data_IF_263003922442
#
_entry.id   IF_263003922442
#
_cell.length_a   1.000
_cell.length_b   1.000
_cell.length_c   1.000
_cell.angle_alpha   90.00
_cell.angle_beta   90.00
_cell.angle_gamma   90.00
#
_symmetry.space_group_name_H-M   'P 1'
#
loop_
_entity.id
_entity.type
_entity.pdbx_description
1 polymer ?
#
# COMPACT_ATOMS: atom_id res chain seq x y z
N UNK A 1 -10.84 -9.29 42.74
CA UNK A 1 -11.57 -8.24 42.61
C UNK A 1 -10.56 -7.31 41.82
N UNK A 2 -11.50 -6.77 41.19
CA UNK A 2 -10.58 -5.71 40.26
C UNK A 2 -10.35 -4.24 40.90
N UNK A 3 -9.22 -3.68 40.62
CA UNK A 3 -8.99 -2.42 41.53
C UNK A 3 -8.79 -1.79 40.12
N UNK A 4 -9.68 -0.43 40.81
CA UNK A 4 -9.63 0.37 39.35
C UNK A 4 -8.43 1.08 39.11
N UNK A 5 -8.55 1.26 37.63
CA UNK A 5 -7.51 1.61 36.96
C UNK A 5 -7.05 3.33 37.43
N UNK A 6 -5.76 3.85 37.60
CA UNK A 6 -5.52 5.16 37.59
C UNK A 6 -5.36 6.30 36.85
N UNK A 7 -5.85 6.24 35.77
CA UNK A 7 -5.88 6.93 35.05
C UNK A 7 -6.63 7.04 34.10
N UNK A 8 -7.68 7.88 33.80
CA UNK A 8 -8.56 7.42 32.49
C UNK A 8 -8.71 8.63 31.64
N UNK A 9 -9.21 8.68 30.38
CA UNK A 9 -9.32 9.33 29.38
C UNK A 9 -10.63 9.53 28.81
N UNK A 10 -11.04 10.56 28.23
CA UNK A 10 -12.57 10.29 27.38
C UNK A 10 -13.07 12.26 27.61
N UNK A 11 -14.56 11.52 27.06
CA UNK A 11 -15.37 12.88 26.91
C UNK A 11 -16.48 12.94 27.97
N UNK A 12 -17.42 14.88 28.44
CA UNK A 12 -18.56 14.61 28.71
C UNK A 12 -19.27 15.20 27.76
N UNK A 13 -20.59 15.30 27.80
CA UNK A 13 -21.74 16.01 27.30
C UNK A 13 -23.06 16.96 28.15
N UNK A 14 -23.75 17.06 27.75
CA UNK A 14 -24.36 17.98 28.71
C UNK A 14 -24.43 19.36 28.42
N UNK A 15 -24.44 20.30 29.28
CA UNK A 15 -24.90 21.66 29.84
C UNK A 15 -23.19 21.84 28.45
N UNK A 16 -22.18 21.55 29.18
CA UNK A 16 -20.76 21.31 29.01
C UNK A 16 -19.92 20.35 28.02
N UNK A 17 -19.29 20.41 27.13
CA UNK A 17 -19.19 19.55 26.28
C UNK A 17 -17.45 19.46 26.15
N UNK A 18 -16.58 18.46 25.84
CA UNK A 18 -15.08 18.79 26.45
C UNK A 18 -14.85 17.06 26.73
N UNK A 19 -12.95 17.11 26.95
CA UNK A 19 -12.77 16.53 27.16
C UNK A 19 -12.50 16.36 28.36
N UNK A 20 -11.98 14.82 29.28
CA UNK A 20 -12.06 14.98 30.46
C UNK A 20 -10.93 13.95 30.61
N UNK A 21 -9.78 14.02 31.58
CA UNK A 21 -9.06 13.50 31.81
C UNK A 21 -8.84 13.75 33.63
N UNK A 22 -8.95 11.62 34.24
CA UNK A 22 -9.01 11.17 35.47
C UNK A 22 -7.62 10.47 35.88
N UNK A 23 -7.37 11.43 36.86
CA UNK A 23 -6.35 10.67 37.61
C UNK A 23 -6.53 9.91 39.00
N UNK A 24 -6.68 8.62 39.16
CA UNK A 24 -7.24 8.35 40.81
C UNK A 24 -5.69 7.62 41.36
N UNK A 25 -6.04 7.86 42.64
CA UNK A 25 -4.68 7.01 43.67
C UNK A 25 -5.63 6.57 44.81
N UNK A 26 -4.93 5.94 45.78
CA UNK A 26 -5.32 5.28 46.83
C UNK A 26 -6.26 4.04 46.72
N UNK A 27 -6.81 3.26 47.78
CA UNK A 27 -7.53 2.13 47.87
C UNK A 27 -9.01 2.33 47.37
N UNK A 28 -9.70 1.67 46.69
CA UNK A 28 -11.07 1.44 46.11
C UNK A 28 -11.96 1.95 47.20
N UNK A 29 -11.94 1.90 48.09
CA UNK A 29 -12.54 2.48 49.36
C UNK A 29 -12.55 3.62 49.87
N UNK A 30 -11.29 4.76 49.15
CA UNK A 30 -10.82 5.86 49.96
C UNK A 30 -10.17 6.69 48.71
N UNK A 31 -10.55 6.69 47.66
CA UNK A 31 -10.25 7.33 46.08
C UNK A 31 -9.58 9.10 46.26
N UNK A 32 -8.48 8.82 46.14
CA UNK A 32 -8.20 10.84 45.72
C UNK A 32 -7.67 10.85 44.47
N UNK A 33 -8.22 12.11 43.78
CA UNK A 33 -7.85 12.15 42.35
C UNK A 33 -7.80 13.58 41.95
N UNK A 34 -7.46 13.59 40.74
CA UNK A 34 -7.35 14.93 40.34
C UNK A 34 -8.08 14.82 38.76
N UNK A 35 -9.59 15.24 38.64
CA UNK A 35 -10.50 15.85 37.53
C UNK A 35 -9.54 16.74 36.50
N UNK A 36 -9.84 16.68 35.22
CA UNK A 36 -9.21 18.27 34.13
C UNK A 36 -10.33 18.13 33.31
N UNK A 37 -10.90 18.93 33.25
CA UNK A 37 -12.21 18.92 32.14
C UNK A 37 -12.00 20.50 31.19
N UNK A 38 -11.34 19.72 30.19
CA UNK A 38 -11.26 20.90 29.09
C UNK A 38 -12.42 21.00 28.08
N UNK A 39 -13.25 22.03 28.63
CA UNK A 39 -14.52 22.48 27.69
C UNK A 39 -14.07 23.34 27.03
N UNK A 40 -14.89 23.21 26.45
CA UNK A 40 -14.89 23.41 24.02
C UNK A 40 -14.84 25.21 24.42
N UNK A 41 -15.82 25.82 25.25
CA UNK A 41 -15.92 27.30 25.09
C UNK A 41 -15.69 28.02 26.01
N UNK A 42 -15.36 26.92 27.44
CA UNK A 42 -14.83 28.03 28.63
C UNK A 42 -13.22 27.68 29.43
N UNK A 43 -12.60 27.14 28.39
CA UNK A 43 -11.35 26.31 28.83
C UNK A 43 -11.08 25.07 29.90
N UNK A 44 -9.86 25.27 30.39
CA UNK A 44 -9.78 24.24 31.62
C UNK A 44 -9.93 24.51 32.59
N UNK A 45 -11.21 23.57 33.38
CA UNK A 45 -11.09 23.47 34.47
C UNK A 45 -10.58 22.35 35.20
N UNK A 46 -9.98 22.38 36.24
CA UNK A 46 -9.17 21.10 37.00
C UNK A 46 -10.04 21.20 38.73
N UNK A 47 -10.43 19.54 39.18
CA UNK A 47 -10.65 19.62 39.93
C UNK A 47 -10.26 18.69 41.10
N UNK A 48 -9.77 18.86 42.14
CA UNK A 48 -9.48 17.47 43.44
C UNK A 48 -10.87 17.28 43.68
N UNK A 49 -10.54 15.77 43.85
CA UNK A 49 -11.20 14.83 43.69
C UNK A 49 -11.21 13.82 45.14
N UNK A 50 -12.49 13.36 45.43
CA UNK A 50 -12.63 12.03 46.62
C UNK A 50 -14.18 11.73 46.23
N UNK A 51 -13.78 10.00 46.65
CA UNK A 51 -14.73 8.99 46.65
C UNK A 51 -14.45 7.76 46.84
N UNK A 52 -15.24 6.68 45.97
CA UNK A 52 -15.03 5.59 46.05
C UNK A 52 -15.66 4.86 45.03
N UNK A 53 -15.13 3.93 45.08
CA UNK A 53 -15.62 2.52 43.70
C UNK A 53 -15.90 1.17 44.21
N UNK A 54 -16.75 1.01 44.45
CA UNK A 54 -17.74 -0.13 44.90
C UNK A 54 -18.12 -1.01 44.14
N UNK A 55 -18.40 -2.36 43.89
CA UNK A 55 -18.77 -2.97 42.96
C UNK A 55 -19.50 -2.61 41.85
N UNK A 56 -18.41 -1.97 40.63
CA UNK A 56 -18.11 -1.56 39.86
C UNK A 56 -18.67 -0.04 39.33
N UNK A 57 -19.03 0.70 40.70
CA UNK A 57 -19.46 1.83 40.69
C UNK A 57 -19.04 2.78 41.11
N UNK A 58 -18.67 3.80 40.41
CA UNK A 58 -17.69 5.08 40.86
C UNK A 58 -18.20 6.52 41.15
N UNK A 59 -18.42 7.03 42.10
CA UNK A 59 -18.84 7.79 42.92
C UNK A 59 -17.68 8.58 43.68
N UNK A 60 -17.35 9.84 42.84
CA UNK A 60 -16.59 10.90 43.21
C UNK A 60 -17.48 12.62 43.59
N UNK A 61 -17.00 12.97 44.24
CA UNK A 61 -16.77 14.25 44.55
C UNK A 61 -15.63 15.47 44.63
N UNK A 62 -16.11 16.66 43.72
CA UNK A 62 -15.01 17.38 43.95
C UNK A 62 -15.20 18.97 43.81
N UNK A 63 -14.01 19.32 44.37
CA UNK A 63 -13.57 20.80 44.64
C UNK A 63 -12.89 21.54 43.45
N UNK A 64 -13.23 22.39 42.78
CA UNK A 64 -12.39 23.27 41.81
C UNK A 64 -11.07 23.69 42.46
N UNK A 65 -10.21 23.21 41.35
CA UNK A 65 -8.69 23.96 41.68
C UNK A 65 -8.62 25.35 41.20
N UNK A 66 -7.56 26.07 41.99
CA UNK A 66 -7.23 27.32 41.74
C UNK A 66 -8.35 28.70 41.00
N UNK A 67 -7.88 29.53 40.32
CA UNK A 67 -9.17 30.72 39.92
C UNK A 67 -9.43 30.25 38.77
N UNK A 68 -10.73 30.53 38.66
CA UNK A 68 -11.05 29.88 37.42
C UNK A 68 -11.15 30.89 36.20
N UNK A 69 -10.63 30.53 34.92
CA UNK A 69 -10.60 31.08 33.84
C UNK A 69 -11.33 32.95 33.82
N UNK A 70 -11.35 34.14 33.53
CA UNK A 70 -12.26 34.74 33.61
C UNK A 70 -13.55 35.04 33.05
N UNK A 71 -14.50 35.36 33.69
CA UNK A 71 -15.91 35.31 33.85
C UNK A 71 -16.55 33.69 33.45
N UNK A 72 -15.89 32.85 34.13
CA UNK A 72 -16.33 31.43 34.56
C UNK A 72 -16.14 31.36 35.52
N UNK A 73 -17.44 30.40 36.37
CA UNK A 73 -17.70 30.07 37.71
C UNK A 73 -17.61 28.67 37.67
N UNK A 74 -17.06 28.09 38.30
CA UNK A 74 -17.18 26.66 39.10
C UNK A 74 -17.19 26.37 40.09
N UNK A 75 -18.66 25.26 40.14
CA UNK A 75 -19.35 24.82 41.52
C UNK A 75 -18.84 23.04 41.80
N UNK A 76 -18.69 22.79 42.70
CA UNK A 76 -18.57 21.81 43.28
C UNK A 76 -19.12 20.20 42.59
N UNK A 77 -18.28 19.23 42.06
CA UNK A 77 -18.48 17.95 40.97
C UNK A 77 -19.06 17.45 41.96
N UNK A 78 -19.95 16.55 41.72
CA UNK A 78 -20.50 15.09 41.55
C UNK A 78 -20.37 14.63 40.47
N UNK A 79 -20.01 13.34 40.41
CA UNK A 79 -19.45 12.49 39.59
C UNK A 79 -20.25 10.98 40.03
N UNK A 80 -21.07 10.29 39.05
CA UNK A 80 -21.37 8.76 39.41
C UNK A 80 -21.57 8.24 37.66
N UNK A 81 -20.66 6.61 38.27
CA UNK A 81 -20.62 6.09 36.70
C UNK A 81 -20.48 4.58 37.21
N UNK A 82 -20.98 3.83 35.86
CA UNK A 82 -20.88 2.83 36.24
C UNK A 82 -19.63 1.67 34.88
N UNK A 83 -18.78 0.73 35.80
CA UNK A 83 -18.26 -0.02 35.01
C UNK A 83 -18.81 -0.53 33.84
N UNK A 84 -18.63 -0.82 32.97
CA UNK A 84 -19.39 -1.24 31.67
C UNK A 84 -18.36 -2.42 31.27
N UNK A 85 -19.25 -3.88 30.95
CA UNK A 85 -18.53 -5.16 30.32
C UNK A 85 -17.42 -4.88 29.23
N UNK A 86 -17.54 -3.55 28.55
CA UNK A 86 -16.06 -3.35 27.55
C UNK A 86 -15.27 -2.69 28.16
N UNK A 87 -14.84 -2.55 29.63
CA UNK A 87 -13.99 -1.62 30.46
C UNK A 87 -14.06 -0.27 30.09
N UNK A 88 -15.19 0.14 29.74
CA UNK A 88 -15.30 2.02 29.89
C UNK A 88 -16.06 2.26 31.13
N UNK A 89 -16.02 3.23 31.73
CA UNK A 89 -16.76 3.93 32.73
C UNK A 89 -17.50 5.00 32.28
N UNK A 90 -19.36 4.44 32.09
CA UNK A 90 -20.18 5.63 31.91
C UNK A 90 -21.33 5.93 33.14
N UNK A 91 -21.36 7.17 32.54
CA UNK A 91 -21.77 7.88 34.07
C UNK A 91 -22.86 9.33 33.69
N UNK A 92 -23.10 10.00 34.77
CA UNK A 92 -23.71 11.79 34.81
C UNK A 92 -22.59 12.33 35.81
N UNK A 93 -22.85 13.40 35.52
CA UNK A 93 -21.82 14.29 36.59
C UNK A 93 -22.84 15.66 36.46
N UNK A 94 -22.61 16.30 37.62
CA UNK A 94 -23.42 17.70 37.99
C UNK A 94 -22.75 18.37 38.73
N UNK A 95 -22.75 19.91 38.83
CA UNK A 95 -22.40 20.77 39.61
C UNK A 95 -23.29 21.24 40.56
N UNK A 96 -22.81 22.37 41.67
CA UNK A 96 -23.87 22.65 42.51
C UNK A 96 -24.11 24.24 41.92
N UNK A 97 -23.76 24.78 40.75
CA UNK A 97 -24.18 25.62 39.89
C UNK A 97 -25.16 25.54 38.85
N UNK A 98 -25.56 23.93 38.70
CA UNK A 98 -26.81 23.52 38.10
C UNK A 98 -26.23 23.24 36.46
N UNK A 99 -24.91 22.96 36.48
CA UNK A 99 -24.60 22.62 35.24
C UNK A 99 -24.15 20.63 35.22
N UNK A 100 -24.49 20.09 34.15
CA UNK A 100 -24.27 18.79 34.65
C UNK A 100 -24.58 17.95 33.24
N UNK A 101 -24.19 17.09 33.08
CA UNK A 101 -24.48 15.77 31.76
C UNK A 101 -23.94 14.47 32.34
N UNK A 102 -23.74 14.23 30.74
CA UNK A 102 -22.93 12.53 31.10
C UNK A 102 -21.60 12.47 30.47
N UNK A 103 -20.74 11.12 30.65
CA UNK A 103 -19.72 10.99 30.50
C UNK A 103 -19.24 9.96 30.19
N UNK A 104 -17.94 9.44 29.28
CA UNK A 104 -17.67 8.24 29.33
C UNK A 104 -16.28 8.18 29.57
N UNK A 105 -15.36 7.19 30.35
CA UNK A 105 -14.18 7.37 30.33
C UNK A 105 -13.31 5.92 29.81
N UNK A 106 -12.16 5.88 29.17
CA UNK A 106 -11.73 5.24 28.97
C UNK A 106 -9.87 4.56 29.81
N UNK A 107 -9.93 3.59 29.88
CA UNK A 107 -8.39 2.92 30.85
C UNK A 107 -7.34 3.59 30.22
N UNK A 108 -6.62 4.48 30.52
CA UNK A 108 -5.45 4.75 30.33
C UNK A 108 -4.19 4.58 31.38
N UNK A 109 -3.64 3.21 31.18
CA UNK A 109 -2.68 2.88 31.54
C UNK A 109 -1.49 3.56 31.16
N UNK A 110 -0.94 4.13 31.50
CA UNK A 110 0.44 4.71 31.17
C UNK A 110 1.48 3.62 31.70
N UNK A 111 1.69 2.77 30.78
CA UNK A 111 3.17 1.65 30.85
C UNK A 111 4.18 2.90 30.38
N UNK A 112 4.65 3.46 31.55
CA UNK A 112 6.35 3.89 31.48
C UNK A 112 6.62 2.62 30.43
N UNK A 113 6.87 2.43 29.35
CA UNK A 113 7.84 1.50 28.78
C UNK A 113 9.35 1.30 29.55
N UNK A 114 9.32 0.20 30.11
CA UNK A 114 10.51 -0.23 30.65
C UNK A 114 11.09 0.11 29.42
N UNK A 115 12.16 1.14 29.36
CA UNK A 115 13.96 1.56 28.59
C UNK A 115 14.45 0.02 28.92
N UNK A 116 14.36 -1.00 28.60
CA UNK A 116 15.07 -2.53 28.89
C UNK A 116 15.15 -2.32 27.54
N UNK A 117 16.34 -2.49 26.84
CA UNK A 117 17.16 -2.58 25.40
C UNK A 117 17.21 -3.79 25.53
N UNK A 118 16.35 -4.54 26.14
CA UNK A 118 17.02 -6.45 26.29
C UNK A 118 15.88 -7.45 24.91
N UNK A 119 15.04 -6.82 24.58
CA UNK A 119 14.23 -7.65 24.13
C UNK A 119 12.56 -7.60 23.14
N UNK A 120 13.23 -5.03 22.81
CA UNK A 120 12.46 -5.22 21.53
C UNK A 120 12.95 -5.57 20.19
N UNK A 121 12.49 -6.22 18.91
CA UNK A 121 12.83 -6.52 17.57
C UNK A 121 13.02 -5.28 17.13
N UNK A 122 14.87 -4.76 17.28
CA UNK A 122 15.06 -3.69 16.58
C UNK A 122 14.51 -3.27 15.22
N UNK A 123 14.68 -5.08 14.36
CA UNK A 123 14.45 -4.72 13.03
C UNK A 123 13.36 -5.57 12.03
N UNK A 124 12.98 -4.46 11.47
CA UNK A 124 11.86 -4.75 10.36
C UNK A 124 12.77 -5.50 9.42
N UNK A 125 12.43 -6.93 9.32
CA UNK A 125 12.43 -7.55 7.61
C UNK A 125 11.49 -7.05 6.88
N UNK A 126 12.09 -7.17 5.84
CA UNK A 126 11.21 -6.87 4.28
C UNK A 126 11.96 -7.75 3.44
N UNK A 127 11.19 -8.21 2.99
CA UNK A 127 11.47 -9.41 1.86
C UNK A 127 10.60 -9.04 0.86
N UNK A 128 11.14 -8.38 -0.37
CA UNK A 128 10.66 -8.25 -2.09
C UNK A 128 10.79 -9.50 -3.09
N UNK A 129 10.10 -9.88 -3.75
CA UNK A 129 9.43 -10.43 -4.43
C UNK A 129 9.37 -10.07 -5.62
N UNK A 130 10.24 -9.79 -6.84
CA UNK A 130 10.08 -9.40 -8.28
C UNK A 130 8.80 -10.39 -9.12
N UNK A 131 7.37 -9.54 -9.91
CA UNK A 131 6.92 -10.58 -10.51
C UNK A 131 7.13 -10.29 -11.81
N UNK A 132 7.12 -10.97 -12.73
CA UNK A 132 7.27 -10.79 -14.25
C UNK A 132 5.75 -9.76 -14.87
N UNK A 133 5.47 -10.42 -16.02
CA UNK A 133 4.60 -10.00 -16.40
C UNK A 133 3.10 -10.24 -16.74
N UNK A 134 2.27 -9.80 -15.44
CA UNK A 134 1.05 -10.69 -14.67
C UNK A 134 -0.31 -10.32 -15.32
N UNK A 135 -0.95 -11.66 -15.97
CA UNK A 135 -2.49 -10.79 -16.31
C UNK A 135 -3.17 -11.92 -14.96
N UNK A 136 -4.18 -11.13 -14.66
CA UNK A 136 -5.25 -11.53 -13.53
C UNK A 136 -7.05 -11.42 -14.35
N UNK A 137 -7.17 -12.08 -14.28
CA UNK A 137 -8.57 -12.48 -14.42
C UNK A 137 -9.75 -12.25 -13.01
N UNK A 138 -10.73 -11.70 -13.18
CA UNK A 138 -11.49 -12.07 -11.49
C UNK A 138 -11.30 -12.95 -10.58
N UNK A 139 -11.07 -14.48 -10.90
CA UNK A 139 -11.13 -15.25 -10.14
C UNK A 139 -9.31 -15.46 -9.70
N UNK A 140 -8.71 -15.21 -10.48
CA UNK A 140 -7.35 -15.31 -9.96
C UNK A 140 -7.04 -13.71 -9.00
N UNK A 141 -7.63 -12.79 -9.45
CA UNK A 141 -7.76 -11.73 -8.19
C UNK A 141 -8.50 -12.39 -6.72
N UNK A 142 -9.31 -13.02 -6.78
CA UNK A 142 -10.12 -13.43 -5.83
C UNK A 142 -9.31 -14.49 -4.98
N UNK A 143 -8.65 -15.23 -6.15
CA UNK A 143 -7.71 -16.04 -5.26
C UNK A 143 -6.50 -15.42 -4.54
N UNK A 144 -5.91 -14.35 -5.11
CA UNK A 144 -4.95 -13.83 -5.00
C UNK A 144 -4.92 -13.45 -3.52
N UNK A 145 -6.40 -12.39 -3.54
CA UNK A 145 -7.16 -11.59 -1.91
C UNK A 145 -6.96 -12.82 -0.99
N UNK A 146 -7.98 -13.71 -1.02
CA UNK A 146 -7.53 -15.34 -0.41
C UNK A 146 -6.46 -15.68 0.29
N UNK A 147 -5.94 -15.70 -0.50
CA UNK A 147 -3.66 -16.17 -0.20
C UNK A 147 -3.32 -15.11 0.46
N UNK A 148 -3.30 -13.78 0.03
CA UNK A 148 -3.09 -12.80 1.07
C UNK A 148 -3.44 -12.62 2.25
N UNK A 149 -4.79 -12.22 2.13
CA UNK A 149 -5.04 -12.45 4.20
C UNK A 149 -5.30 -13.81 4.52
N UNK A 150 -5.11 -14.88 4.43
CA UNK A 150 -5.41 -16.33 5.09
C UNK A 150 -4.41 -15.92 6.34
N UNK A 151 -3.22 -15.37 6.76
CA UNK A 151 -2.62 -15.73 8.11
C UNK A 151 -2.49 -14.01 8.57
N UNK A 152 -3.59 -13.65 8.30
CA UNK A 152 -4.36 -12.35 9.00
C UNK A 152 -5.52 -12.75 9.64
N UNK A 153 -5.14 -11.73 10.74
CA UNK A 153 -6.73 -11.82 11.52
C UNK A 153 -7.75 -10.98 11.31
N UNK A 154 -7.79 -10.06 10.46
CA UNK A 154 -8.34 -9.45 9.93
C UNK A 154 -9.28 -9.72 9.02
N UNK A 155 -8.45 -11.01 7.87
CA UNK A 155 -8.78 -11.50 6.94
C UNK A 155 -9.48 -10.68 5.71
N UNK A 156 -9.05 -9.36 5.73
CA UNK A 156 -9.53 -8.43 4.86
C UNK A 156 -8.80 -7.26 4.87
N UNK A 157 -8.58 -7.46 3.20
CA UNK A 157 -7.34 -6.46 2.60
C UNK A 157 -8.15 -5.21 2.13
N UNK A 158 -7.50 -4.31 1.92
CA UNK A 158 -7.32 -2.92 1.25
C UNK A 158 -6.87 -3.02 -0.24
N UNK A 159 -7.71 -2.72 -0.90
CA UNK A 159 -7.31 -2.70 -2.67
C UNK A 159 -7.61 -1.38 -3.46
N UNK A 160 -6.69 -1.75 -3.35
CA UNK A 160 -6.22 0.14 -4.39
C UNK A 160 -5.88 0.08 -5.99
N UNK A 161 -7.14 0.39 -6.62
CA UNK A 161 -7.69 0.42 -8.30
C UNK A 161 -7.31 1.91 -8.89
N UNK A 162 -7.22 1.75 -10.23
CA UNK A 162 -6.97 3.20 -10.70
C UNK A 162 -8.59 3.10 -11.67
N UNK A 163 -9.71 4.12 -11.15
CA UNK A 163 -11.01 3.96 -12.35
C UNK A 163 -11.02 5.33 -12.69
N UNK A 164 -11.03 5.49 -14.29
CA UNK A 164 -11.24 7.13 -15.06
C UNK A 164 -10.45 8.04 -14.38
N UNK A 165 -9.28 8.00 -14.36
CA UNK A 165 -7.89 8.45 -13.44
C UNK A 165 -8.19 8.68 -11.94
N UNK A 166 -8.68 8.26 -11.32
CA UNK A 166 -9.38 8.16 -9.98
C UNK A 166 -8.48 7.25 -9.10
N UNK A 167 -7.70 7.52 -8.33
CA UNK A 167 -7.10 6.24 -7.49
C UNK A 167 -8.31 6.16 -6.18
N UNK A 168 -9.15 4.63 -6.27
CA UNK A 168 -9.96 4.46 -5.24
C UNK A 168 -9.31 3.26 -4.58
N UNK A 169 -9.27 3.87 -2.94
CA UNK A 169 -8.70 2.64 -1.81
C UNK A 169 -10.42 2.14 -0.96
N UNK A 170 -10.66 0.97 -1.78
CA UNK A 170 -11.76 0.21 -0.91
C UNK A 170 -11.56 -0.80 -0.01
N UNK A 171 -12.36 -1.31 0.98
CA UNK A 171 -12.04 -2.76 1.17
C UNK A 171 -12.17 -3.87 0.14
N UNK A 172 -11.38 -5.41 0.51
CA UNK A 172 -11.51 -6.39 -0.27
C UNK A 172 -12.85 -6.85 -0.34
N UNK A 173 -13.94 -7.05 0.36
CA UNK A 173 -15.18 -7.38 0.24
C UNK A 173 -16.21 -6.93 -0.47
N UNK A 174 -15.75 -5.37 -0.64
CA UNK A 174 -16.54 -4.22 -1.24
C UNK A 174 -16.37 -4.19 -2.68
N UNK A 175 -14.79 -4.18 -2.93
CA UNK A 175 -14.13 -4.83 -3.94
C UNK A 175 -14.61 -6.08 -4.95
N UNK A 176 -14.62 -7.49 -4.01
CA UNK A 176 -15.47 -8.36 -4.71
C UNK A 176 -16.73 -8.52 -5.46
N UNK A 177 -16.91 -7.53 -4.68
CA UNK A 177 -18.79 -7.25 -4.83
C UNK A 177 -18.89 -6.37 -6.71
N UNK A 178 -17.91 -5.66 -6.87
CA UNK A 178 -18.08 -4.99 -8.53
C UNK A 178 -17.08 -5.42 -9.24
N UNK A 179 -16.37 -6.66 -8.43
CA UNK A 179 -14.86 -7.22 -9.59
C UNK A 179 -15.32 -7.36 -11.16
N UNK A 180 -16.68 -7.78 -11.06
CA UNK A 180 -16.58 -8.34 -12.58
C UNK A 180 -17.29 -7.56 -13.42
N UNK A 181 -17.75 -6.24 -12.72
CA UNK A 181 -18.37 -4.98 -13.52
C UNK A 181 -16.94 -3.76 -13.71
N UNK A 182 -16.42 -4.27 -13.17
CA UNK A 182 -15.08 -3.11 -13.09
C UNK A 182 -14.57 -2.67 -14.59
N UNK A 183 -14.02 -1.63 -15.34
CA UNK A 183 -13.16 -1.69 -16.62
C UNK A 183 -12.18 -2.92 -16.54
N UNK A 184 -11.04 -2.66 -17.46
CA UNK A 184 -9.77 -3.12 -17.55
C UNK A 184 -9.00 -2.31 -16.72
N UNK A 185 -8.83 -3.23 -15.93
CA UNK A 185 -7.85 -1.97 -14.90
C UNK A 185 -5.88 -2.21 -15.27
N UNK A 186 -5.28 -1.30 -15.10
CA UNK A 186 -3.93 -1.05 -15.40
C UNK A 186 -3.24 -1.05 -14.00
N UNK A 187 -3.44 -0.79 -12.63
CA UNK A 187 -3.44 -0.54 -11.28
C UNK A 187 -4.11 -1.25 -10.40
N UNK A 188 -3.46 -2.18 -9.65
CA UNK A 188 -4.02 -2.93 -8.78
C UNK A 188 -2.83 -3.27 -7.61
N UNK A 189 -3.28 -2.68 -6.19
CA UNK A 189 -2.71 -2.59 -5.00
C UNK A 189 -3.23 -3.32 -4.08
N UNK A 190 -2.72 -4.78 -3.60
CA UNK A 190 -3.55 -5.08 -2.37
C UNK A 190 -2.62 -5.33 -0.97
N UNK A 191 -2.96 -4.35 0.00
CA UNK A 191 -2.47 -4.64 0.81
C UNK A 191 -2.90 -4.94 2.31
N UNK A 192 -2.30 -5.93 3.06
CA UNK A 192 -3.04 -5.99 4.54
C UNK A 192 -2.61 -5.88 5.58
N UNK A 193 -2.53 -5.75 6.65
CA UNK A 193 -1.30 -5.19 7.83
C UNK A 193 -2.02 -5.26 9.21
N UNK A 194 -1.48 -5.50 10.07
CA UNK A 194 -2.00 -6.17 11.48
C UNK A 194 -0.64 -6.04 12.02
N UNK A 195 -1.35 -5.12 13.49
CA UNK A 195 -0.17 -4.85 14.84
C UNK A 195 0.68 -6.11 15.29
N UNK A 196 2.18 -6.46 15.37
CA UNK A 196 3.10 -7.58 15.15
C UNK A 196 3.33 -6.82 16.60
N UNK A 197 4.29 -8.22 17.51
CA UNK A 197 4.86 -7.98 18.65
C UNK A 197 5.59 -6.28 18.96
N UNK A 198 5.69 -5.77 20.32
CA UNK A 198 6.18 -4.45 20.47
C UNK A 198 5.47 -3.29 19.67
N UNK A 199 4.58 -3.19 19.12
CA UNK A 199 3.51 -2.27 18.36
C UNK A 199 4.13 -1.90 16.75
N UNK A 200 5.14 -2.45 16.54
CA UNK A 200 5.79 -2.61 15.04
C UNK A 200 4.19 -3.58 14.18
N UNK A 201 3.95 -3.02 12.72
CA UNK A 201 3.07 -3.55 11.89
C UNK A 201 3.89 -4.81 11.29
N UNK A 202 3.04 -6.00 11.18
CA UNK A 202 3.41 -6.58 9.85
C UNK A 202 2.78 -6.23 8.78
N UNK A 203 2.75 -6.56 7.53
CA UNK A 203 2.21 -6.43 6.57
C UNK A 203 2.44 -7.15 5.49
N UNK A 204 1.79 -7.44 4.27
CA UNK A 204 1.98 -7.91 3.14
C UNK A 204 1.76 -6.87 1.42
N UNK A 205 2.13 -6.59 1.10
CA UNK A 205 1.49 -6.05 -0.10
C UNK A 205 1.79 -6.55 -1.72
N UNK A 206 0.62 -6.32 -2.25
CA UNK A 206 1.24 -7.50 -3.87
C UNK A 206 0.59 -6.06 -4.96
N UNK A 207 1.58 -5.26 -5.58
CA UNK A 207 1.48 -4.24 -6.06
C UNK A 207 1.73 -4.68 -7.93
N UNK A 208 0.66 -4.22 -8.85
CA UNK A 208 0.79 -4.91 -10.28
C UNK A 208 0.51 -3.23 -10.83
N UNK A 209 1.42 -3.17 -11.79
CA UNK A 209 0.96 -1.62 -12.25
C UNK A 209 1.61 -2.09 -13.73
N UNK A 210 0.30 -1.41 -14.99
CA UNK A 210 0.42 -2.01 -16.41
C UNK A 210 2.34 -1.07 -16.94
N UNK A 211 2.69 -0.12 -16.32
CA UNK A 211 4.27 0.76 -16.42
C UNK A 211 4.68 1.34 -15.22
N UNK A 212 5.53 -0.01 -14.67
CA UNK A 212 6.39 0.21 -13.37
C UNK A 212 5.89 -1.63 -13.16
N UNK A 213 7.08 -1.58 -12.09
CA UNK A 213 7.72 -2.83 -11.86
C UNK A 213 6.33 -3.58 -10.74
N UNK A 214 6.16 -4.99 -11.16
CA UNK A 214 4.90 -5.85 -10.33
C UNK A 214 5.94 -6.20 -9.02
N UNK A 215 5.76 -6.16 -8.08
CA UNK A 215 6.16 -6.65 -6.96
C UNK A 215 5.04 -7.23 -5.60
N UNK A 216 5.83 -8.21 -5.14
CA UNK A 216 5.46 -8.85 -3.59
C UNK A 216 6.08 -7.89 -2.70
N UNK A 217 5.67 -7.55 -2.03
CA UNK A 217 6.90 -7.08 -0.28
C UNK A 217 6.01 -7.50 0.62
N UNK A 218 6.39 -7.58 1.75
CA UNK A 218 6.07 -8.27 3.28
C UNK A 218 7.26 -7.98 4.15
N UNK A 219 6.48 -7.85 5.08
CA UNK A 219 7.19 -6.72 6.26
C UNK A 219 7.00 -7.63 7.19
N UNK A 220 7.68 -7.93 7.86
CA UNK A 220 7.51 -8.47 9.89
C UNK A 220 8.86 -8.36 10.64
N UNK A 221 8.79 -8.14 11.39
CA UNK A 221 9.39 -8.46 12.90
C UNK A 221 10.53 -9.98 12.58
N UNK A 222 9.19 -11.06 12.31
CA UNK A 222 9.88 -12.14 11.71
C UNK A 222 10.78 -12.51 10.58
N UNK A 223 12.11 -13.09 10.24
CA UNK A 223 12.21 -12.81 9.04
C UNK A 223 12.36 -13.78 8.20
N UNK A 224 11.95 -15.35 8.51
CA UNK A 224 11.53 -16.37 8.46
C UNK A 224 9.66 -16.36 8.00
N UNK A 225 8.80 -15.61 8.59
CA UNK A 225 7.67 -15.48 8.12
C UNK A 225 7.58 -14.63 7.33
N UNK A 226 7.94 -13.12 7.15
CA UNK A 226 8.35 -12.37 5.65
C UNK A 226 8.86 -12.96 4.40
N UNK A 227 9.84 -13.73 4.57
CA UNK A 227 10.12 -14.69 3.43
C UNK A 227 9.26 -15.58 3.02
N UNK A 228 8.73 -16.55 3.73
CA UNK A 228 7.92 -17.71 3.92
C UNK A 228 6.57 -17.24 3.03
N UNK A 229 6.07 -16.07 3.67
CA UNK A 229 4.82 -15.49 2.96
C UNK A 229 5.23 -14.94 1.79
N UNK A 230 6.24 -14.16 1.49
CA UNK A 230 6.82 -14.08 -0.15
C UNK A 230 6.52 -14.68 -1.04
N UNK A 231 7.19 -16.01 0.00
CA UNK A 231 7.44 -17.23 -1.36
C UNK A 231 6.31 -17.78 -1.88
N UNK A 232 5.46 -17.82 -0.80
CA UNK A 232 4.03 -18.78 -0.93
C UNK A 232 3.30 -17.28 -1.54
N UNK A 233 3.25 -16.38 -1.81
CA UNK A 233 2.83 -15.45 -2.88
C UNK A 233 2.72 -15.47 -4.34
N UNK A 234 4.41 -15.22 -3.92
CA UNK A 234 5.18 -15.27 -5.44
C UNK A 234 4.59 -16.70 -6.18
N UNK A 235 4.75 -17.98 -4.84
CA UNK A 235 4.60 -19.61 -6.10
C UNK A 235 3.49 -19.46 -6.59
N UNK A 236 2.19 -18.65 -5.67
CA UNK A 236 0.71 -18.74 -6.11
C UNK A 236 0.69 -17.58 -7.23
N UNK A 237 1.38 -16.51 -7.81
CA UNK A 237 1.40 -15.76 -8.74
C UNK A 237 1.58 -16.28 -9.96
N UNK A 238 2.62 -17.08 -9.46
CA UNK A 238 3.69 -17.78 -10.85
C UNK A 238 2.88 -18.93 -11.82
N UNK A 239 1.38 -19.39 -11.01
CA UNK A 239 0.42 -20.01 -11.77
C UNK A 239 -0.09 -18.53 -13.05
N UNK A 240 -0.38 -17.29 -12.95
CA UNK A 240 -0.71 -16.23 -13.53
C UNK A 240 0.45 -15.27 -14.35
N UNK A 241 1.40 -16.40 -14.10
CA UNK A 241 2.67 -15.43 -15.09
C UNK A 241 2.42 -16.10 -16.43
N UNK A 242 2.27 -15.45 -17.67
CA UNK A 242 2.39 -15.90 -19.06
C UNK A 242 3.48 -16.13 -19.08
N UNK A 243 4.75 -17.46 -18.52
CA UNK A 243 6.03 -17.63 -19.21
C UNK A 243 6.78 -17.20 -20.59
N UNK A 244 5.99 -16.87 -21.53
CA UNK A 244 6.28 -16.38 -22.68
C UNK A 244 6.47 -14.31 -22.47
N UNK A 245 5.83 -14.12 -21.73
CA UNK A 245 5.92 -12.45 -21.66
C UNK A 245 6.99 -12.75 -20.48
N UNK A 246 7.61 -13.25 -19.36
CA UNK A 246 8.34 -13.41 -18.26
C UNK A 246 9.67 -13.97 -19.37
N UNK A 247 9.25 -15.01 -19.70
CA UNK A 247 10.49 -15.21 -20.96
C UNK A 247 11.15 -14.02 -21.57
N UNK A 248 10.09 -13.31 -22.35
CA UNK A 248 10.42 -12.44 -23.27
C UNK A 248 11.42 -11.07 -22.36
N UNK A 249 10.99 -10.70 -21.46
CA UNK A 249 11.60 -9.89 -20.71
C UNK A 249 13.50 -10.54 -20.60
N UNK A 250 13.35 -11.34 -20.61
CA UNK A 250 15.00 -11.71 -20.31
C UNK A 250 15.46 -12.27 -21.89
N UNK A 251 14.74 -12.62 -23.19
CA UNK A 251 15.11 -12.94 -24.06
C UNK A 251 15.03 -11.42 -24.67
N UNK A 252 14.65 -10.70 -24.07
CA UNK A 252 14.66 -9.07 -25.33
C UNK A 252 15.94 -8.94 -24.85
N UNK A 253 17.16 -9.29 -23.80
CA UNK A 253 18.48 -9.19 -23.61
C UNK A 253 19.36 -9.80 -24.56
N UNK A 254 18.49 -11.12 -25.18
CA UNK A 254 18.76 -12.05 -26.01
C UNK A 254 19.27 -11.61 -26.98
N UNK A 255 17.87 -11.22 -27.54
CA UNK A 255 17.74 -10.73 -29.06
C UNK A 255 19.06 -9.40 -29.36
N UNK A 256 18.68 -8.46 -28.58
CA UNK A 256 19.98 -7.47 -28.71
C UNK A 256 21.55 -7.85 -28.59
N UNK A 257 21.56 -8.99 -28.06
CA UNK A 257 23.07 -9.13 -28.28
C UNK A 257 23.59 -10.34 -29.46
N UNK A 258 21.58 -10.71 -30.21
CA UNK A 258 22.12 -11.56 -31.57
C UNK A 258 21.90 -10.75 -32.40
N UNK A 259 21.23 -9.19 -32.21
CA UNK A 259 21.18 -8.26 -33.27
C UNK A 259 22.79 -7.09 -33.69
N UNK A 260 23.19 -7.31 -32.13
CA UNK A 260 24.79 -6.60 -32.40
C UNK A 260 25.43 -7.48 -32.40
N UNK A 261 25.78 -8.74 -32.06
CA UNK A 261 27.23 -10.20 -32.68
C UNK A 261 26.35 -9.83 -34.31
N UNK A 262 25.35 -10.00 -35.16
CA UNK A 262 25.06 -10.01 -36.28
C UNK A 262 25.53 -8.84 -36.58
N UNK A 263 25.54 -7.75 -36.54
CA UNK A 263 26.12 -6.35 -36.83
C UNK A 263 27.30 -6.14 -36.75
N UNK A 264 28.02 -6.68 -36.10
CA UNK A 264 29.42 -6.85 -35.57
C UNK A 264 30.11 -8.02 -36.81
N UNK A 265 29.22 -9.05 -37.14
CA UNK A 265 29.83 -10.32 -37.89
C UNK A 265 29.68 -9.58 -39.74
N UNK A 266 28.91 -8.48 -39.83
CA UNK A 266 28.81 -7.91 -41.11
C UNK A 266 29.53 -6.73 -41.48
N UNK A 267 30.42 -6.13 -39.99
CA UNK A 267 31.55 -5.46 -40.65
C UNK A 267 32.51 -5.30 -41.48
N UNK A 268 33.02 -6.34 -41.78
CA UNK A 268 34.45 -6.54 -42.34
C UNK A 268 33.65 -6.73 -44.07
N UNK A 269 32.16 -6.96 -44.42
CA UNK A 269 31.96 -6.46 -45.77
C UNK A 269 31.32 -4.95 -46.10
N UNK A 270 31.44 -4.30 -45.44
CA UNK A 270 31.56 -2.46 -45.72
C UNK A 270 32.54 -1.83 -46.44
N UNK A 271 32.71 -1.41 -47.35
CA UNK A 271 34.47 -0.41 -47.28
C UNK A 271 34.77 0.03 -46.90
N UNK A 272 34.20 1.18 -46.44
CA UNK A 272 34.43 2.48 -45.31
C UNK A 272 34.45 2.77 -43.78
N UNK A 273 35.14 3.02 -43.32
CA UNK A 273 35.07 3.46 -42.09
C UNK A 273 33.81 4.05 -41.16
N UNK A 274 33.31 5.03 -43.03
CA UNK A 274 32.28 5.59 -42.19
C UNK A 274 30.54 4.79 -42.25
N UNK A 275 30.52 3.91 -42.96
CA UNK A 275 29.88 3.16 -43.73
C UNK A 275 29.36 1.89 -42.32
N UNK A 276 30.68 1.42 -41.85
CA UNK A 276 30.68 1.02 -40.68
C UNK A 276 30.04 1.27 -39.25
N UNK A 277 30.51 2.64 -39.23
CA UNK A 277 29.77 3.33 -37.87
C UNK A 277 28.24 3.80 -38.11
N UNK A 278 27.73 3.94 -39.34
CA UNK A 278 26.92 4.54 -40.01
C UNK A 278 25.94 3.31 -39.54
N UNK A 279 26.66 2.06 -40.00
CA UNK A 279 26.07 0.61 -40.05
C UNK A 279 25.46 -0.02 -38.11
N UNK A 280 26.41 0.47 -37.67
CA UNK A 280 26.18 0.15 -36.11
C UNK A 280 25.55 1.56 -35.40
N UNK A 281 25.42 2.19 -36.12
CA UNK A 281 24.66 3.77 -34.94
C UNK A 281 23.26 3.32 -35.45
N UNK A 282 22.99 3.01 -36.56
CA UNK A 282 21.47 2.32 -37.36
C UNK A 282 20.88 0.87 -36.36
N UNK A 283 21.78 0.23 -36.20
CA UNK A 283 21.42 -0.91 -35.53
C UNK A 283 21.31 -0.47 -33.86
N UNK A 284 21.93 0.06 -33.66
CA UNK A 284 21.82 0.87 -32.12
C UNK A 284 20.75 1.33 -32.19
N UNK A 285 19.65 2.49 -32.83
CA UNK A 285 19.22 3.56 -32.92
C UNK A 285 17.39 2.36 -33.53
N UNK A 286 17.91 1.31 -33.83
CA UNK A 286 16.45 0.20 -34.29
C UNK A 286 16.33 0.09 -32.74
N UNK A 287 17.32 -0.61 -32.04
CA UNK A 287 17.53 -1.73 -31.09
C UNK A 287 16.68 -0.46 -30.18
N UNK A 288 17.19 0.85 -29.89
CA UNK A 288 16.47 2.20 -28.55
C UNK A 288 15.10 2.34 -29.26
N UNK A 289 14.54 1.98 -30.93
CA UNK A 289 13.52 2.17 -30.97
C UNK A 289 12.55 1.22 -30.62
N UNK A 290 13.08 0.04 -31.00
CA UNK A 290 11.96 -1.49 -30.05
C UNK A 290 12.03 -1.12 -28.55
N UNK A 291 13.18 -0.93 -27.73
CA UNK A 291 13.17 -0.32 -26.64
C UNK A 291 12.05 0.12 -25.92
N UNK A 292 12.24 1.13 -26.93
CA UNK A 292 11.23 2.53 -26.48
C UNK A 292 9.47 1.76 -26.71
N UNK A 293 9.15 1.36 -28.00
CA UNK A 293 8.03 0.74 -28.42
C UNK A 293 7.26 -0.36 -27.42
N UNK A 294 8.30 -1.08 -26.98
CA UNK A 294 7.69 -2.30 -26.09
C UNK A 294 7.75 -1.55 -24.12
N UNK A 295 8.26 -0.58 -24.42
CA UNK A 295 7.57 0.14 -22.89
C UNK A 295 6.46 0.62 -23.02
N UNK A 296 6.52 1.45 -24.41
CA UNK A 296 4.98 2.17 -24.85
C UNK A 296 4.21 1.29 -24.64
N UNK A 297 3.96 0.11 -25.34
CA UNK A 297 2.87 -0.94 -25.56
C UNK A 297 2.47 -1.81 -25.47
N UNK A 298 4.09 -2.62 -24.28
CA UNK A 298 3.29 -4.32 -24.20
C UNK A 298 3.35 -3.60 -21.83
N UNK A 299 1.97 -3.86 -21.63
CA UNK A 299 1.93 -3.17 -20.04
C UNK A 299 2.41 -4.34 -19.53
N UNK A 300 2.70 -4.36 -18.29
CA UNK A 300 3.48 -5.79 -17.01
C UNK A 300 2.11 -6.03 -16.60
N UNK A 301 1.20 -5.35 -16.46
CA UNK A 301 -0.10 -5.70 -15.92
C UNK A 301 -1.02 -5.07 -16.75
N UNK A 302 -2.09 -6.62 -16.70
CA UNK A 302 -3.78 -6.10 -16.97
C UNK A 302 -4.57 -7.31 -16.30
N UNK A 303 -5.42 -6.24 -16.08
CA UNK A 303 -6.31 -7.10 -15.08
C UNK A 303 -7.57 -7.01 -15.87
N UNK A 304 -8.33 -8.44 -16.80
CA UNK A 304 -9.58 -8.46 -17.23
C UNK A 304 -10.91 -8.91 -16.45
N UNK A 305 -11.99 -7.96 -16.80
CA UNK A 305 -13.26 -8.56 -15.96
C UNK A 305 -13.82 -9.94 -16.82
N UNK A 306 -14.66 -10.62 -15.73
CA UNK A 306 -15.26 -12.36 -16.36
C UNK A 306 -16.25 -11.68 -17.77
N UNK A 307 -16.76 -10.31 -17.59
CA UNK A 307 -17.26 -9.91 -18.51
C UNK A 307 -16.94 -9.54 -20.23
N UNK A 308 -15.87 -9.78 -20.27
CA UNK A 308 -15.00 -9.23 -21.97
C UNK A 308 -14.67 -10.74 -22.20
N UNK A 309 -14.88 -11.54 -23.37
CA UNK A 309 -14.42 -12.86 -24.37
C UNK A 309 -13.44 -11.61 -24.69
N UNK A 310 -12.16 -11.70 -24.22
CA UNK A 310 -10.92 -11.47 -24.93
C UNK A 310 -10.87 -11.69 -26.20
N UNK A 311 -11.10 -10.69 -27.39
CA UNK A 311 -10.69 -10.22 -28.54
C UNK A 311 -9.70 -11.80 -28.98
N UNK A 312 -9.72 -11.97 -30.95
CA UNK A 312 -9.14 -12.71 -30.98
C UNK A 312 -7.33 -12.29 -31.40
N UNK A 313 -7.24 -10.83 -31.39
CA UNK A 313 -6.07 -10.13 -31.31
C UNK A 313 -5.98 -9.93 -30.20
N UNK A 314 -6.65 -9.37 -29.04
CA UNK A 314 -6.33 -9.81 -27.24
C UNK A 314 -5.39 -11.25 -26.90
N UNK A 315 -6.33 -12.69 -27.61
CA UNK A 315 -5.21 -13.49 -27.11
C UNK A 315 -4.07 -13.70 -27.72
N UNK A 316 -3.72 -13.06 -29.44
CA UNK A 316 -2.80 -13.10 -30.02
C UNK A 316 -1.86 -11.88 -29.58
N UNK A 317 -1.26 -12.41 -27.86
CA UNK A 317 -0.52 -11.19 -27.12
C UNK A 317 0.54 -10.79 -27.71
N UNK A 318 1.20 -9.68 -26.99
CA UNK A 318 2.20 -9.02 -27.47
C UNK A 318 3.66 -9.21 -27.57
N UNK A 319 3.89 -11.16 -27.44
CA UNK A 319 4.90 -11.58 -28.01
C UNK A 319 4.71 -11.86 -30.04
N UNK A 320 3.50 -11.94 -30.23
CA UNK A 320 3.25 -11.37 -31.81
C UNK A 320 3.56 -10.10 -32.10
N UNK A 321 3.04 -9.10 -31.36
CA UNK A 321 3.28 -7.90 -32.30
C UNK A 321 4.99 -7.51 -31.83
N UNK A 322 5.60 -8.34 -30.70
CA UNK A 322 6.96 -8.08 -30.33
C UNK A 322 8.04 -9.14 -31.55
N UNK A 323 7.56 -10.09 -32.00
CA UNK A 323 8.01 -10.98 -33.19
C UNK A 323 8.14 -9.87 -34.32
N UNK A 324 6.75 -9.36 -34.88
CA UNK A 324 6.20 -8.37 -35.82
C UNK A 324 7.55 -7.57 -35.91
N UNK A 325 7.64 -6.85 -34.64
CA UNK A 325 8.85 -5.59 -34.04
C UNK A 325 10.25 -6.30 -34.71
N UNK A 326 10.65 -7.21 -34.16
CA UNK A 326 12.06 -7.76 -34.24
C UNK A 326 12.57 -8.42 -35.65
N UNK A 327 10.83 -9.07 -36.24
CA UNK A 327 11.30 -9.30 -38.13
C UNK A 327 11.39 -7.97 -38.41
N UNK A 328 10.62 -7.14 -38.53
CA UNK A 328 10.97 -5.66 -38.83
C UNK A 328 11.80 -5.29 -38.31
N UNK A 329 12.69 -5.10 -37.80
CA UNK A 329 13.93 -4.71 -37.30
C UNK A 329 14.84 -5.01 -37.99
N UNK A 330 15.27 -6.55 -38.38
CA UNK A 330 15.99 -7.21 -38.77
C UNK A 330 15.65 -6.84 -40.36
N UNK A 331 14.74 -7.04 -41.00
CA UNK A 331 14.52 -6.74 -42.43
C UNK A 331 15.26 -4.98 -42.56
N UNK A 332 14.78 -3.99 -41.46
CA UNK A 332 15.27 -2.87 -41.89
C UNK A 332 16.56 -2.61 -41.82
N UNK A 333 17.15 -3.40 -40.74
CA UNK A 333 18.87 -3.79 -40.60
C UNK A 333 19.49 -3.96 -41.88
N UNK A 334 18.97 -5.13 -42.41
CA UNK A 334 19.23 -5.63 -43.78
C UNK A 334 19.34 -4.91 -44.71
N UNK A 335 18.22 -4.34 -44.99
CA UNK A 335 18.42 -3.16 -45.98
C UNK A 335 18.92 -1.76 -45.73
N UNK A 336 19.75 -1.28 -44.75
CA UNK A 336 20.59 -0.20 -44.49
C UNK A 336 21.67 -1.03 -45.02
N UNK A 337 22.30 -2.45 -44.51
CA UNK A 337 23.28 -2.95 -45.41
C UNK A 337 23.39 -2.96 -46.50
N UNK A 338 22.56 -3.46 -47.51
CA UNK A 338 22.16 -3.70 -48.48
C UNK A 338 22.92 -1.66 -48.96
N UNK A 339 22.25 -0.96 -48.51
CA UNK A 339 22.35 0.30 -49.32
C UNK A 339 23.48 0.83 -48.78
N UNK A 340 23.98 0.83 -47.69
CA UNK A 340 25.28 0.99 -47.55
C UNK A 340 26.85 0.37 -48.09
N UNK A 341 26.72 -0.89 -48.76
CA UNK A 341 27.11 -1.69 -49.30
C UNK A 341 27.25 -1.36 -51.37
N UNK A 342 26.33 -0.49 -51.30
CA UNK A 342 26.13 -0.53 -52.68
C UNK A 342 25.11 -1.91 -53.50
N UNK A 343 24.44 -2.42 -52.71
CA UNK A 343 23.57 -3.51 -53.45
C UNK A 343 22.67 -3.03 -53.87
N UNK A 344 21.81 -2.10 -53.19
CA UNK A 344 20.33 -1.51 -53.39
C UNK A 344 20.42 -0.23 -53.88
N UNK A 345 21.62 0.73 -54.55
CA UNK A 345 21.84 2.59 -54.61
C UNK A 345 20.44 2.59 -55.65
N UNK A 346 19.67 1.67 -56.63
CA UNK A 346 18.49 1.52 -57.51
C UNK A 346 17.50 1.86 -56.96
N UNK A 347 17.18 1.51 -55.14
CA UNK A 347 15.77 1.14 -54.97
C UNK A 347 15.16 2.93 -54.49
N UNK A 348 14.24 3.19 -54.29
CA UNK A 348 12.94 4.54 -54.11
C UNK A 348 13.74 4.42 -52.85
N UNK A 349 13.74 3.58 -51.39
CA UNK A 349 14.26 3.64 -50.51
C UNK A 349 15.68 4.21 -50.19
N UNK A 350 16.39 4.01 -51.00
CA UNK A 350 17.77 4.09 -50.80
C UNK A 350 17.91 5.36 -51.12
N UNK A 351 17.24 5.79 -52.33
CA UNK A 351 16.75 7.52 -52.94
C UNK A 351 16.48 8.77 -51.65
N UNK A 352 15.08 7.82 -50.85
CA UNK A 352 14.84 8.74 -49.76
C UNK A 352 15.97 8.70 -48.72
N UNK A 353 16.77 8.14 -48.34
CA UNK A 353 17.73 7.92 -46.99
C UNK A 353 18.45 8.96 -47.50
N UNK A 354 19.04 8.70 -48.81
CA UNK A 354 20.29 9.68 -49.06
C UNK A 354 19.83 11.25 -49.25
N UNK A 355 18.81 11.42 -49.52
CA UNK A 355 18.13 12.90 -49.31
C UNK A 355 18.41 13.42 -47.58
N UNK A 356 17.88 12.16 -47.16
CA UNK A 356 18.50 12.42 -45.43
C UNK A 356 19.76 13.27 -44.73
N UNK A 357 20.43 12.50 -45.63
CA UNK A 357 22.21 12.74 -45.05
C UNK A 357 22.86 13.94 -45.91
N UNK A 358 21.83 14.46 -46.90
CA UNK A 358 22.55 16.35 -47.49
C UNK A 358 21.89 17.24 -46.87
#
# INVERSE_FOLDING_TARGET
MANIGRNWNGHVYGTNTGNVAVTLEGEDDALTGVIRLSDNQHGLAVYDVTGQFEAGKLALTGTPQGQPPEGVELGELTVAGALTPEGRIDGEWSTAIGTGGTFQLWPHSYQVRPTNPGAVAEQLNTSTRPLGAVRLYADDVRSLIAQLVKDFSQKRAVVTYHDKGIEKNIYSDEFEQILDDLPELRYLKIFVGEPEIYGLQRNATVELAAWGDNAIRVQSVQEAWAIGKAEALAQHVHGFQRKLATQFRNFGLTFNVIILVAALAALPGLPTFWQRLAFLGSAFGIQALIAYFHRQYVPNFVFYPAKKKASWIGRLGPGFLSWGITIFGGVVAAIIYGILKGELDGSPLARFISGLFQ
#
